data_IF_025433040638
#
_entry.id   IF_025433040638
#
_cell.length_a   1.000
_cell.length_b   1.000
_cell.length_c   1.000
_cell.angle_alpha   90.00
_cell.angle_beta   90.00
_cell.angle_gamma   90.00
#
_symmetry.space_group_name_H-M   'P 1'
#
loop_
_entity.id
_entity.type
_entity.pdbx_description
1 polymer ?
#
# COMPACT_ATOMS: atom_id res chain seq x y z
N UNK A 1 -11.29 45.80 30.25
CA UNK A 1 -11.13 45.04 29.22
C UNK A 1 -10.92 44.61 29.28
N UNK A 2 -10.75 44.14 29.23
CA UNK A 2 -9.89 43.55 28.55
C UNK A 2 -10.14 42.86 27.90
N UNK A 3 -9.88 42.89 27.88
CA UNK A 3 -9.47 41.72 27.31
C UNK A 3 -9.71 41.27 26.58
N UNK A 4 -9.19 41.58 26.72
CA UNK A 4 -9.33 41.03 25.64
C UNK A 4 -9.32 40.02 24.67
N UNK A 5 -9.01 40.15 25.36
CA UNK A 5 -8.39 39.72 24.23
C UNK A 5 -8.24 38.74 24.40
N UNK A 6 -8.68 39.05 24.22
CA UNK A 6 -8.13 37.92 23.65
C UNK A 6 -7.74 37.09 23.09
N UNK A 7 -8.32 37.30 22.89
CA UNK A 7 -7.81 36.33 22.32
C UNK A 7 -7.26 35.93 21.42
N UNK A 8 -8.08 36.35 21.87
CA UNK A 8 -7.39 35.83 20.65
C UNK A 8 -7.34 34.68 20.30
N UNK A 9 -7.49 34.92 20.83
CA UNK A 9 -7.24 34.58 20.25
C UNK A 9 -7.03 33.16 19.86
N UNK A 10 -6.67 33.56 19.93
CA UNK A 10 -7.16 32.98 18.78
C UNK A 10 -6.38 32.34 18.36
N UNK A 11 -6.88 31.98 18.57
CA UNK A 11 -6.49 32.02 17.10
C UNK A 11 -6.16 30.99 17.07
N UNK A 12 -6.50 31.45 17.49
CA UNK A 12 -5.81 30.56 16.53
C UNK A 12 -5.30 29.85 16.59
N UNK A 13 -5.63 30.34 16.37
CA UNK A 13 -5.66 29.54 16.12
C UNK A 13 -5.58 28.66 15.68
N UNK A 14 -5.70 28.30 15.48
CA UNK A 14 -5.35 27.67 14.71
C UNK A 14 -5.63 26.91 14.18
N UNK A 15 -5.28 27.36 13.99
CA UNK A 15 -5.43 26.44 13.24
C UNK A 15 -4.20 25.82 12.99
N UNK A 16 -4.58 25.71 13.33
CA UNK A 16 -4.12 25.11 12.80
C UNK A 16 -3.88 23.99 12.12
N UNK A 17 -4.14 23.81 12.61
CA UNK A 17 -3.61 22.79 12.09
C UNK A 17 -3.55 22.35 11.17
N UNK A 18 -4.12 22.31 11.03
CA UNK A 18 -3.71 21.89 10.03
C UNK A 18 -3.12 21.50 9.53
N UNK A 19 -3.11 21.22 9.67
CA UNK A 19 -2.60 20.90 9.18
C UNK A 19 -2.30 20.11 9.01
N UNK A 20 -2.21 19.96 8.41
CA UNK A 20 -1.84 19.53 8.53
C UNK A 20 -1.63 18.52 7.72
N UNK A 21 -1.76 18.61 8.03
CA UNK A 21 -1.59 18.20 7.32
C UNK A 21 -1.38 17.89 6.62
N UNK A 22 -1.38 18.19 6.76
CA UNK A 22 -1.38 18.03 5.84
C UNK A 22 -0.94 17.91 5.12
N UNK A 23 -0.57 18.08 4.94
CA UNK A 23 -0.07 17.93 4.05
C UNK A 23 0.43 17.31 3.11
N UNK A 24 1.07 16.59 3.34
CA UNK A 24 1.48 15.54 2.78
C UNK A 24 -0.12 14.53 2.31
N UNK A 25 -0.15 14.26 1.19
CA UNK A 25 -1.12 13.20 0.98
C UNK A 25 -0.93 11.75 1.17
N UNK A 26 -1.90 11.06 1.64
CA UNK A 26 -1.46 9.94 1.63
C UNK A 26 -0.93 8.94 0.17
N UNK A 27 -0.11 8.32 -0.13
CA UNK A 27 0.33 7.81 -1.14
C UNK A 27 -1.12 6.69 -1.50
N UNK A 28 -1.43 6.95 -3.19
CA UNK A 28 -2.70 6.12 -3.45
C UNK A 28 -2.38 4.56 -3.39
N UNK A 29 -2.98 3.80 -3.11
CA UNK A 29 -3.18 2.27 -2.72
C UNK A 29 -3.98 2.11 -4.11
N UNK A 30 -3.79 0.96 -4.52
CA UNK A 30 -4.45 0.18 -5.32
C UNK A 30 -4.86 -0.91 -5.06
N UNK A 31 -5.75 -1.73 -6.06
CA UNK A 31 -6.38 -3.16 -5.29
C UNK A 31 -5.32 -4.13 -6.31
N UNK A 32 -5.13 -5.37 -5.65
CA UNK A 32 -4.60 -6.71 -6.09
C UNK A 32 -5.45 -7.77 -5.61
N UNK A 33 -4.82 -8.81 -6.33
CA UNK A 33 -5.65 -10.36 -6.29
C UNK A 33 -4.97 -10.88 -6.33
N UNK A 34 -5.07 -12.20 -5.02
CA UNK A 34 -4.34 -13.73 -4.97
C UNK A 34 -5.07 -14.69 -5.13
N UNK A 35 -4.78 -15.81 -5.93
CA UNK A 35 -5.50 -16.95 -6.13
C UNK A 35 -4.73 -17.75 -4.86
N UNK A 36 -5.18 -19.18 -4.91
CA UNK A 36 -4.61 -20.22 -3.76
C UNK A 36 -3.12 -20.64 -4.28
N UNK A 37 -2.87 -20.11 -5.65
CA UNK A 37 -1.81 -21.00 -6.29
C UNK A 37 -0.84 -19.54 -5.84
N UNK A 38 -0.77 -18.80 -5.09
CA UNK A 38 -0.09 -17.39 -5.01
C UNK A 38 0.02 -16.92 -6.47
N UNK A 39 -0.68 -16.44 -7.19
CA UNK A 39 -0.83 -15.92 -8.48
C UNK A 39 -1.39 -14.20 -8.35
N UNK A 40 -0.95 -12.91 -8.39
CA UNK A 40 -1.32 -12.06 -7.71
C UNK A 40 -1.37 -11.33 -9.27
N UNK A 41 -2.33 -10.46 -9.21
CA UNK A 41 -3.05 -9.59 -10.30
C UNK A 41 -3.27 -8.45 -9.52
N UNK A 42 -2.64 -7.63 -10.49
CA UNK A 42 -3.31 -5.80 -10.44
C UNK A 42 -4.24 -5.93 -10.84
N UNK A 43 -5.33 -4.63 -10.21
CA UNK A 43 -6.17 -4.10 -10.78
C UNK A 43 -6.04 -3.27 -12.12
N UNK A 44 -6.44 -3.30 -13.21
CA UNK A 44 -5.77 -2.57 -14.67
C UNK A 44 -6.76 -1.80 -14.58
N UNK A 45 -7.72 -1.01 -14.20
CA UNK A 45 -8.49 -0.19 -14.26
C UNK A 45 -7.96 1.35 -13.54
N UNK A 46 -7.06 1.39 -13.24
CA UNK A 46 -6.05 2.71 -13.11
C UNK A 46 -4.40 2.27 -13.73
N UNK A 47 -3.98 3.84 -13.38
CA UNK A 47 -2.30 3.36 -13.56
C UNK A 47 -1.83 2.75 -12.77
N UNK A 48 -0.67 2.91 -13.12
CA UNK A 48 0.39 1.84 -12.23
C UNK A 48 0.46 2.44 -10.78
N UNK A 49 0.36 1.62 -9.39
CA UNK A 49 0.19 2.22 -8.45
C UNK A 49 1.69 1.53 -7.69
N UNK A 50 1.94 2.49 -6.85
CA UNK A 50 3.14 2.19 -5.82
C UNK A 50 2.61 0.84 -4.84
N UNK A 51 1.83 0.69 -4.42
CA UNK A 51 1.38 0.66 -3.23
C UNK A 51 0.06 -0.46 -4.09
N UNK A 52 -0.11 -1.46 -3.48
CA UNK A 52 -1.59 -2.80 -3.63
C UNK A 52 -1.87 -2.97 -2.54
N UNK A 53 -3.07 -3.27 -2.30
CA UNK A 53 -3.72 -4.42 -1.17
C UNK A 53 -4.17 -5.20 -2.00
N UNK A 54 -3.85 -6.34 -0.90
CA UNK A 54 -4.16 -7.87 -1.03
C UNK A 54 -5.17 -8.41 0.05
N UNK A 55 -6.11 -8.81 -0.17
CA UNK A 55 -6.98 -9.22 0.95
C UNK A 55 -6.90 -10.84 0.89
N UNK A 56 -5.81 -11.14 2.20
CA UNK A 56 -5.31 -12.52 2.44
C UNK A 56 -6.47 -13.67 3.14
N UNK A 57 -7.53 -13.24 3.46
CA UNK A 57 -8.40 -13.65 4.56
C UNK A 57 -8.78 -15.51 3.72
N UNK A 58 -8.98 -15.26 2.17
CA UNK A 58 -9.86 -16.98 2.13
C UNK A 58 -8.29 -17.76 1.75
N UNK A 59 -6.78 -17.31 2.36
CA UNK A 59 -5.85 -18.42 2.24
C UNK A 59 -5.46 -18.77 3.29
N UNK A 60 -6.38 -18.53 4.06
CA UNK A 60 -6.29 -18.92 5.79
C UNK A 60 -5.15 -19.45 6.40
N UNK A 61 -4.33 -18.40 6.44
CA UNK A 61 -3.24 -18.72 6.90
C UNK A 61 -3.54 -19.13 8.78
N UNK A 62 -2.47 -19.70 9.64
CA UNK A 62 -2.42 -19.99 10.76
C UNK A 62 -2.08 -19.05 11.58
N UNK A 63 -0.70 -18.13 11.27
CA UNK A 63 -0.29 -17.65 11.90
C UNK A 63 0.18 -16.49 11.29
N UNK A 64 0.91 -15.07 11.78
CA UNK A 64 1.64 -14.36 11.03
C UNK A 64 2.39 -14.97 10.45
N UNK A 65 2.95 -15.99 11.28
CA UNK A 65 4.98 -16.26 11.15
C UNK A 65 4.59 -17.08 9.75
N UNK A 66 3.57 -17.53 9.55
CA UNK A 66 3.11 -18.82 8.22
C UNK A 66 3.05 -17.71 7.39
N UNK A 67 1.95 -16.65 7.49
CA UNK A 67 2.00 -15.87 6.17
C UNK A 67 3.30 -14.55 5.76
N UNK A 68 3.82 -14.88 6.89
CA UNK A 68 5.09 -13.71 6.49
C UNK A 68 6.27 -14.63 5.63
N UNK A 69 6.13 -15.93 6.02
CA UNK A 69 7.04 -17.14 5.35
C UNK A 69 6.63 -17.21 3.43
N UNK A 70 5.67 -17.06 3.88
CA UNK A 70 4.82 -17.69 2.32
C UNK A 70 5.04 -16.40 1.75
N UNK A 71 4.75 -15.06 2.02
CA UNK A 71 5.11 -13.93 1.21
C UNK A 71 6.49 -13.00 1.11
N UNK A 72 6.99 -13.88 1.90
CA UNK A 72 8.66 -14.16 2.06
C UNK A 72 8.97 -14.68 0.67
N UNK A 73 8.98 -15.94 0.25
CA UNK A 73 9.14 -16.51 -0.52
C UNK A 73 8.93 -15.80 -2.13
N UNK A 74 7.91 -14.92 -2.31
CA UNK A 74 7.67 -14.70 -3.53
C UNK A 74 8.18 -13.22 -3.09
N UNK A 75 8.38 -12.12 -2.36
CA UNK A 75 9.43 -10.77 -2.43
C UNK A 75 10.60 -11.38 -2.89
N UNK A 76 11.14 -9.99 -3.89
CA UNK A 76 12.12 -10.01 -4.60
C UNK A 76 12.55 -8.04 -4.77
N UNK A 77 13.81 -8.28 -5.21
CA UNK A 77 14.41 -7.14 -5.57
C UNK A 77 13.45 -5.68 -5.80
N UNK A 78 12.06 -6.59 -7.05
CA UNK A 78 10.72 -5.60 -7.39
C UNK A 78 9.66 -5.65 -6.64
N UNK A 79 9.37 -6.32 -5.87
CA UNK A 79 8.41 -6.65 -5.47
C UNK A 79 8.35 -6.96 -4.26
N UNK A 80 7.98 -6.02 -3.32
CA UNK A 80 7.66 -6.15 -1.43
C UNK A 80 6.76 -6.63 -0.92
N UNK A 81 6.51 -7.83 0.09
CA UNK A 81 5.05 -7.94 0.41
C UNK A 81 5.38 -7.85 1.65
N UNK A 82 3.71 -6.83 2.34
CA UNK A 82 4.14 -6.30 3.60
C UNK A 82 2.75 -6.92 4.30
N UNK A 83 3.40 -8.05 5.16
CA UNK A 83 2.03 -8.77 5.41
C UNK A 83 1.68 -8.00 7.06
N UNK A 84 -0.25 -7.78 6.89
CA UNK A 84 -0.92 -7.03 8.32
C UNK A 84 -1.59 -8.46 8.55
N UNK A 85 -0.99 -9.47 9.45
CA UNK A 85 -1.88 -10.02 9.52
C UNK A 85 -3.57 -10.25 10.44
N UNK A 86 -2.84 -9.19 10.85
CA UNK A 86 -4.50 -8.57 12.04
C UNK A 86 -5.65 -8.35 11.24
N UNK A 87 -5.08 -7.49 9.99
CA UNK A 87 -5.91 -6.97 9.28
C UNK A 87 -6.67 -7.52 8.35
N UNK A 88 -5.74 -9.33 8.04
CA UNK A 88 -5.97 -10.02 6.90
C UNK A 88 -6.08 -9.71 5.47
N UNK A 89 -4.42 -8.82 5.43
CA UNK A 89 -3.97 -8.14 3.98
C UNK A 89 -2.83 -8.15 4.00
N UNK A 90 -2.08 -7.71 3.35
CA UNK A 90 -1.02 -7.62 2.72
C UNK A 90 -0.68 -6.16 1.44
N UNK A 91 0.36 -5.39 2.28
CA UNK A 91 -0.15 -4.84 1.13
C UNK A 91 1.81 -5.02 0.11
N UNK A 92 1.30 -5.08 -1.10
CA UNK A 92 2.41 -5.00 -2.44
C UNK A 92 3.44 -3.52 -2.91
N UNK A 93 4.58 -3.32 -2.32
CA UNK A 93 4.94 -2.67 -3.06
C UNK A 93 5.55 -2.90 -4.21
N UNK A 94 5.52 -2.13 -5.49
CA UNK A 94 6.11 -2.34 -6.96
C UNK A 94 7.44 -1.08 -6.55
N UNK A 95 8.21 -1.45 -7.16
CA UNK A 95 9.77 -0.71 -6.85
C UNK A 95 10.00 -0.29 -8.44
N UNK A 96 8.70 0.38 -9.24
CA UNK A 96 9.15 0.61 -10.45
C UNK A 96 10.41 1.54 -10.83
N UNK A 97 10.63 2.35 -9.57
CA UNK A 97 12.04 2.94 -9.79
C UNK A 97 13.39 1.80 -10.06
N UNK A 98 13.12 0.82 -9.60
CA UNK A 98 14.50 0.07 -9.89
C UNK A 98 14.37 -0.18 -11.07
N UNK A 99 13.68 -0.38 -12.05
CA UNK A 99 13.14 -0.96 -13.71
C UNK A 99 13.97 0.49 -14.05
N UNK A 100 14.58 -0.08 -15.34
CA UNK A 100 15.68 1.17 -16.12
C UNK A 100 14.60 1.59 -17.07
N UNK A 101 13.65 0.73 -17.75
CA UNK A 101 12.33 1.34 -18.19
C UNK A 101 11.35 1.86 -17.34
N UNK A 102 10.23 3.23 -17.42
CA UNK A 102 8.87 2.42 -16.90
C UNK A 102 8.24 1.81 -17.26
N UNK A 103 7.67 0.67 -16.80
CA UNK A 103 6.64 -0.33 -17.34
C UNK A 103 5.26 -0.16 -17.18
N UNK A 104 3.77 -0.40 -17.86
CA UNK A 104 2.47 -0.25 -17.32
C UNK A 104 2.16 -1.57 -16.32
N UNK A 105 1.15 -0.84 -15.81
CA UNK A 105 0.25 -2.29 -14.95
C UNK A 105 0.18 -3.66 -15.90
N UNK A 106 0.24 -3.96 -17.19
CA UNK A 106 -0.07 -4.63 -17.68
C UNK A 106 1.04 -5.21 -18.07
N UNK A 107 1.96 -4.53 -18.04
CA UNK A 107 3.53 -5.32 -17.96
C UNK A 107 3.72 -5.86 -16.80
N UNK A 108 3.24 -5.11 -15.99
CA UNK A 108 3.70 -5.65 -14.11
C UNK A 108 2.67 -7.15 -14.02
N UNK A 109 1.62 -7.28 -14.54
CA UNK A 109 0.70 -7.97 -13.90
C UNK A 109 1.60 -9.82 -15.24
N UNK A 110 1.59 -9.37 -16.45
CA UNK A 110 2.45 -10.57 -16.89
C UNK A 110 3.54 -10.55 -16.59
N UNK A 111 4.43 -9.87 -15.59
CA UNK A 111 5.78 -10.28 -14.87
C UNK A 111 5.44 -11.08 -13.76
N UNK A 112 4.61 -10.34 -13.12
CA UNK A 112 4.05 -11.59 -12.19
C UNK A 112 2.82 -12.72 -11.88
N UNK A 113 2.36 -12.91 -13.53
CA UNK A 113 1.96 -13.97 -14.15
C UNK A 113 3.33 -15.65 -14.10
N UNK A 114 4.39 -14.70 -14.92
CA UNK A 114 5.47 -15.70 -14.59
C UNK A 114 6.25 -15.80 -13.54
N UNK A 115 5.88 -15.21 -12.33
CA UNK A 115 6.25 -15.36 -11.05
C UNK A 115 5.43 -16.76 -10.54
N UNK A 116 4.16 -16.71 -10.72
CA UNK A 116 3.64 -17.47 -10.46
C UNK A 116 3.84 -18.82 -10.72
N UNK A 117 3.96 -19.84 -9.82
CA UNK A 117 4.13 -21.44 -9.90
C UNK A 117 4.57 -21.84 -8.78
#
# INVERSE_FOLDING_TARGET
MKNILLFLILLTSSQISIFAQTNSEPAEIGNAFITNNFCVTLNTSDELKKTYKINISALNFQSEVEAKKAFGKISNNYLTYVVDFEQQVVFLKVHSERIETAQTVVWWNEYLEKKCH
#
